data_IF_582611903613
#
_entry.id   IF_582611903613
#
_cell.length_a   1.000
_cell.length_b   1.000
_cell.length_c   1.000
_cell.angle_alpha   90.00
_cell.angle_beta   90.00
_cell.angle_gamma   90.00
#
_symmetry.space_group_name_H-M   'P 1'
#
loop_
_entity.id
_entity.type
_entity.pdbx_description
1 polymer ?
#
# COMPACT_ATOMS: atom_id res chain seq x y z
N UNK A 1 -15.75 -27.94 -5.41
CA UNK A 1 -14.50 -27.15 -4.72
C UNK A 1 -14.32 -26.95 -3.50
N UNK A 2 -13.62 -27.57 -2.65
CA UNK A 2 -13.78 -27.85 -1.39
C UNK A 2 -12.51 -27.08 -0.60
N UNK A 3 -13.52 -26.50 0.29
CA UNK A 3 -12.96 -25.44 1.48
C UNK A 3 -12.34 -26.33 2.55
N UNK A 4 -11.16 -25.26 2.80
CA UNK A 4 -10.01 -26.19 4.06
C UNK A 4 -10.15 -25.19 5.45
N UNK A 5 -10.22 -25.94 6.53
CA UNK A 5 -10.21 -25.35 7.51
C UNK A 5 -9.28 -24.63 8.07
N UNK A 6 -8.71 -23.31 8.65
CA UNK A 6 -7.67 -22.94 8.90
C UNK A 6 -7.37 -23.45 10.46
N UNK A 7 -6.15 -23.69 11.01
CA UNK A 7 -6.16 -24.79 11.99
C UNK A 7 -6.33 -24.00 13.38
N UNK A 8 -6.18 -22.16 13.14
CA UNK A 8 -6.57 -21.77 14.32
C UNK A 8 -7.03 -20.35 14.45
N UNK A 9 -7.82 -20.74 13.31
CA UNK A 9 -8.98 -19.74 13.15
C UNK A 9 -10.03 -20.22 12.34
N UNK A 10 -11.29 -19.67 12.88
CA UNK A 10 -12.63 -20.08 12.09
C UNK A 10 -12.98 -19.63 10.88
N UNK A 11 -11.77 -19.76 9.77
CA UNK A 11 -12.07 -19.24 8.55
C UNK A 11 -11.68 -20.32 7.52
N UNK A 12 -12.40 -20.28 6.37
CA UNK A 12 -12.58 -21.33 5.50
C UNK A 12 -11.41 -20.59 4.33
N UNK A 13 -10.37 -21.62 3.70
CA UNK A 13 -9.43 -21.45 2.09
C UNK A 13 -9.81 -21.87 1.12
N UNK A 14 -10.35 -21.02 0.26
CA UNK A 14 -10.24 -21.72 -1.10
C UNK A 14 -9.13 -21.76 -1.83
N UNK A 15 -8.45 -22.53 -2.38
CA UNK A 15 -7.45 -22.47 -3.28
C UNK A 15 -7.97 -21.81 -4.58
N UNK A 16 -7.23 -21.35 -5.13
CA UNK A 16 -7.50 -20.37 -6.67
C UNK A 16 -6.03 -21.20 -7.64
N UNK A 17 -6.90 -21.47 -8.49
CA UNK A 17 -5.84 -22.27 -10.12
C UNK A 17 -6.53 -21.82 -10.64
N UNK A 18 -7.13 -21.06 -11.17
CA UNK A 18 -7.33 -19.85 -12.33
C UNK A 18 -6.18 -19.11 -12.49
N UNK A 19 -6.07 -18.72 -14.00
CA UNK A 19 -4.95 -17.99 -14.37
C UNK A 19 -3.45 -18.19 -13.63
N UNK A 20 -2.66 -17.07 -12.92
CA UNK A 20 -1.41 -17.30 -12.49
C UNK A 20 -1.38 -18.23 -11.28
N UNK A 21 -2.46 -18.26 -10.70
CA UNK A 21 -2.86 -18.97 -9.03
C UNK A 21 -1.97 -18.10 -8.05
N UNK A 22 -1.92 -16.97 -8.24
CA UNK A 22 -1.19 -16.14 -7.53
C UNK A 22 -2.24 -14.67 -6.92
N UNK A 23 -1.84 -13.96 -6.20
CA UNK A 23 -2.64 -12.53 -5.08
C UNK A 23 -3.53 -12.30 -5.94
N UNK A 24 -3.01 -11.89 -7.24
CA UNK A 24 -4.10 -11.04 -8.21
C UNK A 24 -5.29 -11.80 -8.17
N UNK A 25 -5.05 -13.68 -9.22
CA UNK A 25 -6.11 -14.06 -9.17
C UNK A 25 -7.15 -14.29 -8.26
N UNK A 26 -6.28 -14.56 -6.81
CA UNK A 26 -6.98 -14.60 -5.56
C UNK A 26 -8.26 -13.66 -4.91
N UNK A 27 -7.64 -12.54 -5.33
CA UNK A 27 -8.31 -10.99 -5.31
C UNK A 27 -9.33 -10.68 -6.47
N UNK A 28 -9.29 -11.75 -7.65
CA UNK A 28 -10.22 -11.02 -8.91
C UNK A 28 -11.63 -12.80 -8.27
N UNK A 29 -11.26 -13.90 -8.01
CA UNK A 29 -11.95 -14.27 -7.74
C UNK A 29 -12.69 -14.23 -6.27
N UNK A 30 -12.66 -13.52 -5.60
CA UNK A 30 -13.18 -12.67 -4.40
C UNK A 30 -13.92 -11.98 -4.44
N UNK A 31 -13.64 -11.00 -5.34
CA UNK A 31 -14.46 -10.29 -5.91
C UNK A 31 -15.69 -10.71 -6.53
N UNK A 32 -15.81 -11.33 -7.21
CA UNK A 32 -16.82 -12.24 -7.89
C UNK A 32 -17.78 -12.63 -7.24
N UNK A 33 -16.94 -13.29 -6.12
CA UNK A 33 -17.67 -14.40 -4.90
C UNK A 33 -18.62 -13.38 -4.76
N UNK A 34 -18.01 -12.22 -3.98
CA UNK A 34 -18.76 -11.19 -3.30
C UNK A 34 -19.76 -10.59 -3.83
N UNK A 35 -19.58 -10.22 -5.72
CA UNK A 35 -20.83 -9.55 -6.32
C UNK A 35 -21.94 -10.64 -6.36
N UNK A 36 -21.83 -11.98 -6.14
CA UNK A 36 -23.05 -12.64 -5.77
C UNK A 36 -23.61 -12.79 -4.59
N UNK A 37 -22.63 -12.57 -3.37
CA UNK A 37 -23.07 -12.57 -1.90
C UNK A 37 -23.30 -11.60 -1.58
N UNK A 38 -23.68 -10.59 -1.59
CA UNK A 38 -23.48 -8.53 -1.59
C UNK A 38 -23.89 -8.27 -0.65
N UNK A 39 -25.20 -9.26 -0.15
CA UNK A 39 -26.43 -8.96 1.09
C UNK A 39 -26.23 -9.94 2.54
N UNK A 40 -25.64 -10.99 1.82
CA UNK A 40 -25.08 -11.92 3.43
C UNK A 40 -23.57 -11.53 3.62
N UNK A 41 -22.61 -11.12 2.92
CA UNK A 41 -21.17 -11.12 2.81
C UNK A 41 -20.18 -9.93 2.72
N UNK A 42 -19.61 -9.52 3.46
CA UNK A 42 -18.86 -7.90 3.17
C UNK A 42 -17.06 -8.48 2.68
N UNK A 43 -16.43 -7.78 1.50
CA UNK A 43 -15.71 -8.18 1.41
C UNK A 43 -14.84 -7.46 1.99
N UNK A 44 -13.66 -8.41 2.86
CA UNK A 44 -12.62 -7.14 3.82
C UNK A 44 -11.27 -7.10 2.65
N UNK A 45 -11.54 -6.23 2.38
CA UNK A 45 -9.91 -5.84 1.55
C UNK A 45 -8.79 -5.41 2.33
N UNK A 46 -7.66 -5.93 2.29
CA UNK A 46 -6.73 -6.25 2.92
C UNK A 46 -5.67 -4.73 2.43
N UNK A 47 -6.28 -3.88 1.03
CA UNK A 47 -5.02 -2.60 1.18
C UNK A 47 -5.77 -1.36 0.24
N UNK A 48 -4.93 -0.40 -0.06
CA UNK A 48 -5.43 0.91 -0.61
C UNK A 48 -5.46 0.26 -1.85
N UNK A 49 -6.26 0.05 -2.35
CA UNK A 49 -6.79 -0.29 -3.72
C UNK A 49 -8.26 -1.00 -4.07
N UNK A 50 -8.76 -0.72 -5.11
CA UNK A 50 -9.72 -1.11 -5.56
C UNK A 50 -11.35 -0.25 -5.57
N UNK A 51 -11.98 0.05 -6.12
CA UNK A 51 -13.11 0.71 -5.92
C UNK A 51 -13.29 1.72 -5.23
N UNK A 52 -13.56 2.63 -4.80
CA UNK A 52 -14.36 3.60 -4.10
C UNK A 52 -15.45 2.73 -3.05
N UNK A 53 -15.72 2.82 -1.84
CA UNK A 53 -14.90 3.73 -0.80
C UNK A 53 -13.88 2.89 -0.51
N UNK A 54 -13.52 1.73 -0.74
CA UNK A 54 -12.14 1.04 -0.23
C UNK A 54 -10.78 1.68 0.06
N UNK A 55 -10.35 2.73 -0.83
CA UNK A 55 -8.90 2.96 -0.19
C UNK A 55 -8.92 3.99 0.29
N UNK A 56 -10.36 4.93 0.93
CA UNK A 56 -9.88 6.04 2.01
C UNK A 56 -10.71 5.22 3.04
N UNK A 57 -11.72 4.43 2.72
CA UNK A 57 -11.98 3.36 4.41
C UNK A 57 -10.26 2.41 5.04
N UNK A 58 -9.40 2.09 3.91
CA UNK A 58 -8.35 1.02 4.30
C UNK A 58 -7.35 3.00 5.20
N UNK A 59 -7.08 3.92 4.17
CA UNK A 59 -6.61 4.94 5.06
C UNK A 59 -6.96 5.10 6.08
N UNK A 60 -8.19 4.88 6.41
CA UNK A 60 -8.89 5.92 7.76
C UNK A 60 -8.50 4.75 8.90
N UNK A 61 -8.58 3.55 8.63
CA UNK A 61 -8.25 2.18 9.82
C UNK A 61 -6.63 2.31 9.81
N UNK A 62 -5.76 2.60 9.30
CA UNK A 62 -4.50 3.08 9.42
C UNK A 62 -3.81 4.29 9.49
N UNK A 63 -4.76 5.22 9.65
CA UNK A 63 -4.25 6.55 10.17
C UNK A 63 -4.06 6.43 11.65
N UNK A 64 -3.91 5.32 12.22
CA UNK A 64 -3.08 5.45 13.88
C UNK A 64 -2.10 5.00 13.77
N UNK A 65 -1.14 4.54 12.54
CA UNK A 65 0.30 4.98 12.41
C UNK A 65 0.97 6.25 12.31
N UNK A 66 0.49 7.20 11.81
CA UNK A 66 0.64 8.56 11.51
C UNK A 66 0.75 9.60 12.92
N UNK A 67 -1.02 9.05 13.14
CA UNK A 67 -0.91 10.12 14.53
C UNK A 67 0.01 9.57 15.98
N UNK A 68 0.08 8.24 15.97
CA UNK A 68 1.40 7.70 16.95
C UNK A 68 2.41 8.11 16.86
N UNK A 69 2.65 7.57 15.26
CA UNK A 69 4.29 8.36 14.96
C UNK A 69 4.66 9.88 15.32
N UNK A 70 3.19 10.72 15.15
CA UNK A 70 3.42 12.24 15.45
C UNK A 70 3.83 12.36 16.87
N UNK A 71 2.74 11.55 17.55
CA UNK A 71 2.88 11.92 19.19
C UNK A 71 4.35 11.34 19.50
N UNK A 72 4.77 10.54 19.39
CA UNK A 72 5.82 9.51 20.09
C UNK A 72 7.08 10.67 19.26
N UNK A 73 7.21 10.69 18.36
CA UNK A 73 8.49 12.12 17.77
C UNK A 73 8.47 12.84 18.45
N UNK A 74 6.99 14.20 19.06
CA UNK A 74 7.20 14.98 19.98
C UNK A 74 7.24 14.83 21.59
N UNK A 75 7.07 13.64 21.52
CA UNK A 75 7.64 13.03 23.13
C UNK A 75 9.04 12.71 22.85
N UNK A 76 9.85 12.43 22.27
CA UNK A 76 11.10 11.88 22.04
C UNK A 76 12.24 12.97 21.69
N UNK A 77 12.45 13.58 20.85
CA UNK A 77 12.88 14.80 19.80
C UNK A 77 12.17 15.84 20.10
N UNK A 78 11.23 16.85 20.29
CA UNK A 78 10.67 17.63 20.52
C UNK A 78 9.92 18.23 19.39
N UNK A 79 9.50 17.42 18.29
CA UNK A 79 9.55 17.74 16.55
C UNK A 79 8.53 16.54 15.85
N UNK A 80 8.92 17.17 14.72
CA UNK A 80 8.32 16.10 13.84
C UNK A 80 9.57 15.18 12.80
N UNK A 81 9.67 14.28 12.57
CA UNK A 81 10.43 13.70 11.65
C UNK A 81 10.75 14.24 10.43
N UNK A 82 11.89 14.16 10.02
CA UNK A 82 12.52 15.04 8.43
C UNK A 82 12.62 14.05 7.42
N UNK A 83 12.40 12.93 8.04
CA UNK A 83 12.08 11.82 7.03
C UNK A 83 11.41 10.53 7.03
N UNK A 84 10.09 10.22 6.30
CA UNK A 84 9.63 8.97 6.27
C UNK A 84 9.37 8.01 6.13
N UNK A 85 9.74 6.90 6.01
CA UNK A 85 9.87 5.49 5.11
C UNK A 85 9.21 4.51 5.31
N UNK A 86 8.20 3.82 4.21
CA UNK A 86 7.47 2.54 4.27
C UNK A 86 7.59 2.01 3.22
N UNK A 87 7.26 0.79 3.29
CA UNK A 87 7.08 -0.43 2.03
C UNK A 87 6.06 0.24 1.50
N UNK A 88 5.99 -0.24 0.09
CA UNK A 88 5.01 0.00 -0.70
C UNK A 88 4.79 -1.30 -1.45
N UNK A 89 3.69 -2.30 -0.72
CA UNK A 89 3.13 -3.20 -1.84
C UNK A 89 1.71 -2.76 -2.38
N UNK A 90 0.56 -2.60 -1.89
CA UNK A 90 -0.53 -2.33 -2.08
C UNK A 90 -0.88 -0.96 -1.16
N UNK A 91 -0.11 -0.70 0.03
CA UNK A 91 0.42 0.85 0.40
C UNK A 91 -0.26 0.86 1.40
N UNK A 92 -0.77 0.34 1.82
CA UNK A 92 -1.93 0.98 2.97
C UNK A 92 -1.10 0.91 4.44
N UNK A 93 0.00 0.31 5.33
CA UNK A 93 0.73 0.77 6.01
C UNK A 93 1.66 2.16 5.69
N UNK A 94 1.74 2.33 4.65
CA UNK A 94 2.72 3.71 3.73
C UNK A 94 1.22 4.79 3.81
N UNK A 95 -0.05 4.51 3.17
CA UNK A 95 -0.80 5.71 3.41
C UNK A 95 -1.22 6.11 4.65
N UNK A 96 -1.20 5.30 5.53
CA UNK A 96 -1.41 5.40 7.31
C UNK A 96 -0.25 6.36 7.96
N UNK A 97 0.77 5.75 7.69
CA UNK A 97 2.29 6.86 8.20
C UNK A 97 1.65 8.23 7.85
N UNK A 98 1.54 8.66 6.32
CA UNK A 98 2.02 9.39 5.78
C UNK A 98 1.17 10.56 5.38
N UNK A 99 -0.18 10.03 5.96
CA UNK A 99 -1.21 10.92 5.73
C UNK A 99 -1.30 12.05 6.59
N UNK A 100 -0.83 11.54 7.80
CA UNK A 100 -0.90 12.29 9.41
C UNK A 100 0.29 13.38 8.44
N UNK A 101 1.32 13.92 7.69
CA UNK A 101 2.56 14.56 7.73
C UNK A 101 1.92 14.84 5.99
N UNK A 102 1.52 14.89 5.64
CA UNK A 102 0.79 15.17 3.66
C UNK A 102 0.94 16.79 3.60
N UNK A 103 0.66 17.51 4.69
CA UNK A 103 1.02 18.66 4.78
C UNK A 103 2.04 19.29 5.24
N UNK A 104 2.64 19.04 5.83
CA UNK A 104 4.25 18.92 6.27
C UNK A 104 5.07 19.17 5.20
N UNK A 105 5.74 20.41 4.64
CA UNK A 105 6.01 20.29 3.42
C UNK A 105 7.81 19.79 3.69
N UNK A 106 8.07 19.98 4.68
CA UNK A 106 9.84 19.93 5.23
C UNK A 106 9.75 18.74 5.27
N UNK A 107 8.85 17.46 5.64
CA UNK A 107 8.55 16.02 6.01
C UNK A 107 9.31 15.25 4.53
N UNK A 108 9.98 14.57 4.55
CA UNK A 108 10.46 13.82 3.28
C UNK A 108 9.69 12.54 3.55
N UNK A 109 8.45 11.87 2.76
CA UNK A 109 7.79 10.77 2.30
C UNK A 109 8.45 9.91 1.49
N UNK A 110 8.81 9.01 1.79
CA UNK A 110 9.72 7.75 0.94
C UNK A 110 8.78 6.56 0.70
N UNK A 111 8.39 5.87 -0.15
CA UNK A 111 7.79 4.82 -0.58
C UNK A 111 9.09 3.75 -1.15
N UNK A 112 9.42 2.72 -0.63
CA UNK A 112 10.32 1.92 -1.24
C UNK A 112 9.58 -0.09 -1.47
N UNK A 113 9.43 0.17 -2.81
CA UNK A 113 9.00 -0.99 -3.41
C UNK A 113 10.09 -2.31 -3.12
N UNK A 114 9.70 -3.69 -3.94
CA UNK A 114 10.70 -4.83 -3.99
C UNK A 114 11.06 -4.61 -5.49
N UNK A 115 12.12 -4.59 -5.55
CA UNK A 115 13.06 -4.49 -6.73
C UNK A 115 12.84 -5.90 -7.34
N UNK A 116 13.08 -6.96 -6.78
CA UNK A 116 12.78 -8.69 -7.07
C UNK A 116 14.90 -8.95 -7.53
N UNK A 117 14.53 -9.54 -8.47
CA UNK A 117 16.19 -9.82 -8.90
C UNK A 117 16.47 -8.64 -9.57
N UNK A 118 16.20 -7.05 -9.39
CA UNK A 118 16.41 -6.06 -10.16
C UNK A 118 15.68 -5.43 -11.03
N UNK A 119 15.65 -4.23 -10.99
CA UNK A 119 14.83 -3.69 -12.05
C UNK A 119 14.83 -3.94 -13.15
N UNK A 120 15.92 -3.98 -13.59
CA UNK A 120 16.03 -4.06 -15.04
C UNK A 120 16.23 -5.77 -15.99
N UNK A 121 15.92 -6.44 -14.87
CA UNK A 121 15.29 -7.84 -14.91
C UNK A 121 13.79 -8.41 -15.41
N UNK A 122 13.04 -7.26 -15.77
CA UNK A 122 11.84 -7.51 -15.60
C UNK A 122 10.91 -8.58 -14.81
N UNK A 123 11.65 -8.91 -13.72
CA UNK A 123 11.22 -10.06 -12.65
C UNK A 123 11.08 -8.98 -11.21
N UNK A 124 10.16 -8.33 -10.92
CA UNK A 124 10.56 -6.96 -9.65
C UNK A 124 8.68 -6.90 -9.32
N UNK A 125 8.75 -6.34 -8.34
CA UNK A 125 7.29 -6.17 -7.92
C UNK A 125 7.13 -4.48 -7.86
N UNK A 126 7.97 -3.93 -8.24
CA UNK A 126 8.43 -2.47 -8.04
C UNK A 126 6.93 -2.22 -9.30
N UNK A 127 5.94 -1.28 -9.39
CA UNK A 127 5.22 -1.05 -10.53
C UNK A 127 4.98 0.27 -10.65
N UNK A 128 5.79 1.05 -9.44
CA UNK A 128 5.34 2.52 -9.08
C UNK A 128 6.78 3.03 -8.78
N UNK A 129 7.76 3.19 -10.27
CA UNK A 129 8.54 4.22 -9.96
C UNK A 129 7.39 5.71 -10.27
N UNK A 130 7.20 6.27 -9.35
CA UNK A 130 6.63 7.40 -9.33
C UNK A 130 5.28 7.73 -9.29
N UNK A 131 4.72 6.75 -7.62
CA UNK A 131 3.71 7.84 -6.99
C UNK A 131 4.59 8.22 -6.58
N UNK A 132 4.46 10.11 -6.30
CA UNK A 132 4.49 11.33 -5.96
C UNK A 132 3.12 10.71 -4.70
N UNK A 133 3.32 10.93 -3.77
CA UNK A 133 2.33 11.12 -2.86
C UNK A 133 2.24 12.84 -3.11
N UNK A 134 1.59 13.32 -4.01
CA UNK A 134 1.38 14.77 -4.59
C UNK A 134 -0.35 14.64 -4.90
N UNK A 135 -0.94 14.74 -3.21
CA UNK A 135 -2.42 14.75 -3.70
C UNK A 135 -2.36 16.67 -3.79
N UNK A 136 -2.46 17.00 -5.23
CA UNK A 136 -2.46 18.30 -5.50
C UNK A 136 -1.63 18.84 -6.10
N UNK A 137 -1.76 19.19 -7.74
CA UNK A 137 -0.74 20.00 -8.20
C UNK A 137 -0.22 19.11 -9.68
N UNK A 138 -0.59 20.11 -10.68
CA UNK A 138 0.50 19.45 -11.94
C UNK A 138 1.57 19.21 -11.89
N UNK A 139 2.09 18.28 -13.14
CA UNK A 139 4.04 18.69 -13.73
C UNK A 139 4.57 17.63 -13.10
N UNK A 140 4.61 16.63 -13.76
CA UNK A 140 5.80 16.43 -14.73
C UNK A 140 7.69 15.84 -14.15
N UNK A 141 7.01 14.23 -13.20
CA UNK A 141 8.59 13.65 -12.27
C UNK A 141 8.16 12.34 -13.23
N UNK A 142 8.73 12.11 -14.42
CA UNK A 142 9.05 11.20 -14.95
C UNK A 142 10.50 10.36 -14.44
N UNK A 143 11.22 9.43 -14.40
CA UNK A 143 12.25 8.37 -14.42
C UNK A 143 13.34 8.86 -14.81
N UNK A 144 13.54 9.95 -15.24
CA UNK A 144 15.04 10.96 -15.66
C UNK A 144 15.30 11.90 -14.52
N UNK A 145 14.38 12.12 -13.82
CA UNK A 145 15.23 13.16 -12.02
C UNK A 145 15.72 12.21 -11.41
N UNK A 146 15.18 11.47 -11.01
CA UNK A 146 15.89 10.21 -10.25
C UNK A 146 17.24 9.96 -10.12
N UNK A 147 17.82 9.77 -11.50
CA UNK A 147 18.45 8.70 -11.90
C UNK A 147 19.52 10.08 -11.95
N UNK A 148 19.40 11.38 -12.07
CA UNK A 148 20.65 12.51 -12.21
C UNK A 148 21.10 12.52 -10.73
N UNK A 149 20.27 12.61 -9.83
CA UNK A 149 20.41 12.48 -8.26
C UNK A 149 21.65 11.93 -7.84
N UNK A 150 21.46 10.73 -8.19
CA UNK A 150 22.80 9.40 -7.66
C UNK A 150 23.46 9.31 -8.31
N UNK A 151 23.83 10.50 -9.47
CA UNK A 151 25.55 10.91 -9.99
C UNK A 151 25.80 11.83 -9.73
N UNK A 152 25.12 12.61 -8.15
CA UNK A 152 25.31 14.24 -7.61
C UNK A 152 25.65 14.01 -6.42
N UNK A 153 26.12 12.25 -5.67
CA UNK A 153 26.86 12.18 -4.01
C UNK A 153 27.41 10.83 -4.38
#
# INVERSE_FOLDING_TARGET
MEWQQLPCVHGLVRAVHSGTATLKDATSEAIRDWVTNVETTHYILGSVAGPHPYPMMVREFHAVIGKETRKQALEKWGGKPDVLVACVGGGSNAMGLFHEFVNDKDVRLIGVEAAGFGVDSGKHAGNLFVMAIQLGLSWGWTRAQFSERRRAS
#
